data_IF_638894703169
#
_entry.id   IF_638894703169
#
_cell.length_a   1.000
_cell.length_b   1.000
_cell.length_c   1.000
_cell.angle_alpha   90.00
_cell.angle_beta   90.00
_cell.angle_gamma   90.00
#
_symmetry.space_group_name_H-M   'P 1'
#
loop_
_entity.id
_entity.type
_entity.pdbx_description
1 polymer ?
#
# COMPACT_ATOMS: atom_id res chain seq x y z
N UNK A 1 15.43 -27.50 2.26
CA UNK A 1 16.16 -26.32 1.42
C UNK A 1 16.33 -25.11 2.61
N UNK A 2 15.42 -24.94 3.55
CA UNK A 2 15.75 -23.77 4.43
C UNK A 2 16.51 -24.45 5.40
N UNK A 3 16.60 -25.78 6.23
CA UNK A 3 17.89 -26.29 6.91
C UNK A 3 19.26 -26.26 6.16
N UNK A 4 19.50 -26.68 4.82
CA UNK A 4 20.52 -26.68 4.07
C UNK A 4 21.14 -25.99 3.40
N UNK A 5 20.51 -24.56 2.97
CA UNK A 5 20.57 -23.35 2.54
C UNK A 5 21.10 -22.29 4.06
N UNK A 6 19.91 -22.24 4.39
CA UNK A 6 20.02 -21.18 5.57
C UNK A 6 20.47 -21.25 7.00
N UNK A 7 20.31 -22.67 7.26
CA UNK A 7 20.15 -22.98 8.81
C UNK A 7 19.19 -23.21 9.38
N UNK A 8 18.03 -22.91 8.99
CA UNK A 8 16.74 -22.76 10.01
C UNK A 8 16.25 -24.19 9.51
N UNK A 9 15.79 -24.60 10.65
CA UNK A 9 14.57 -25.39 11.15
C UNK A 9 13.53 -25.43 11.36
N UNK A 10 12.59 -25.74 10.56
CA UNK A 10 11.28 -25.38 10.32
C UNK A 10 10.28 -25.77 11.68
N UNK A 11 10.93 -26.86 12.51
CA UNK A 11 10.42 -27.32 13.57
C UNK A 11 9.82 -26.17 14.60
N UNK A 12 10.70 -24.93 14.61
CA UNK A 12 11.13 -23.64 15.15
C UNK A 12 10.09 -22.92 14.75
N UNK A 13 9.52 -23.10 14.42
CA UNK A 13 8.41 -21.75 13.83
C UNK A 13 6.94 -22.30 13.44
N UNK A 14 6.08 -21.05 14.20
CA UNK A 14 4.43 -21.21 13.89
C UNK A 14 4.15 -21.53 12.62
N UNK A 15 4.50 -20.67 11.44
CA UNK A 15 4.26 -20.11 10.13
C UNK A 15 5.64 -20.73 9.24
N UNK A 16 4.92 -20.81 7.87
CA UNK A 16 6.12 -20.38 7.14
C UNK A 16 6.52 -19.09 6.59
N UNK A 17 5.56 -18.07 6.76
CA UNK A 17 5.61 -16.84 6.74
C UNK A 17 6.97 -16.52 7.59
N UNK A 18 6.63 -16.80 9.48
CA UNK A 18 7.67 -16.14 9.84
C UNK A 18 9.27 -16.81 9.61
N UNK A 19 9.26 -18.28 9.22
CA UNK A 19 10.49 -18.59 8.88
C UNK A 19 10.82 -18.27 7.20
N UNK A 20 10.33 -17.76 6.42
CA UNK A 20 10.70 -17.08 5.06
C UNK A 20 11.03 -15.78 5.59
N UNK A 21 10.69 -14.59 6.13
CA UNK A 21 11.06 -13.64 6.54
C UNK A 21 12.25 -14.06 7.74
N UNK A 22 12.36 -14.23 8.06
CA UNK A 22 13.77 -15.34 8.96
C UNK A 22 15.25 -15.52 8.17
N UNK A 23 14.55 -16.17 7.46
CA UNK A 23 15.67 -16.62 5.88
C UNK A 23 15.70 -15.27 5.32
N UNK A 24 14.60 -14.26 5.02
CA UNK A 24 15.24 -13.60 3.92
C UNK A 24 16.00 -12.32 4.68
N UNK A 25 16.15 -12.02 5.61
CA UNK A 25 16.88 -11.41 6.62
C UNK A 25 18.20 -11.60 6.90
N UNK A 26 18.25 -12.82 6.97
CA UNK A 26 19.59 -13.61 6.91
C UNK A 26 20.40 -13.80 5.70
N UNK A 27 19.45 -14.17 4.57
CA UNK A 27 20.46 -13.73 3.19
C UNK A 27 20.93 -11.93 3.17
N UNK A 28 19.73 -11.22 3.24
CA UNK A 28 19.57 -9.64 3.19
C UNK A 28 20.83 -9.48 4.06
N UNK A 29 21.16 -9.60 5.50
CA UNK A 29 21.99 -9.07 6.41
C UNK A 29 21.40 -7.69 6.63
N UNK A 30 20.16 -7.21 6.07
CA UNK A 30 19.57 -6.00 6.84
C UNK A 30 19.43 -5.92 8.19
N UNK A 31 19.46 -4.71 8.69
CA UNK A 31 19.31 -4.72 10.01
C UNK A 31 18.51 -3.57 10.19
N UNK A 32 16.75 -4.10 10.53
CA UNK A 32 16.13 -3.44 11.17
C UNK A 32 15.92 -2.53 12.47
N UNK A 33 15.80 -1.15 12.37
CA UNK A 33 15.60 -0.50 13.29
C UNK A 33 14.33 -0.36 13.91
N UNK A 34 14.09 -0.62 15.07
CA UNK A 34 12.64 -0.70 15.96
C UNK A 34 12.14 1.29 16.04
N UNK A 35 10.90 0.81 15.41
CA UNK A 35 10.33 2.08 15.42
C UNK A 35 9.83 2.44 16.97
N UNK A 36 10.29 3.54 17.59
CA UNK A 36 9.58 3.73 18.58
C UNK A 36 8.54 5.19 18.71
N UNK A 37 8.50 5.62 18.11
CA UNK A 37 7.71 6.83 17.66
C UNK A 37 6.46 6.43 17.03
N UNK A 38 5.14 6.87 17.91
CA UNK A 38 3.42 6.25 17.40
C UNK A 38 3.27 7.02 16.41
N UNK A 39 4.09 8.45 16.03
CA UNK A 39 3.39 9.35 14.79
C UNK A 39 4.07 8.64 13.25
N UNK A 40 5.52 8.02 13.61
CA UNK A 40 5.83 7.44 12.54
C UNK A 40 5.04 6.30 11.95
N UNK A 41 5.17 5.57 12.90
CA UNK A 41 3.81 4.18 13.10
C UNK A 41 2.90 4.53 12.74
N UNK A 42 2.02 5.57 12.52
CA UNK A 42 1.09 5.70 12.00
C UNK A 42 0.58 6.68 10.31
N UNK A 43 2.08 7.19 10.41
CA UNK A 43 2.48 7.86 8.97
C UNK A 43 2.42 6.45 7.96
N UNK A 44 3.40 5.33 8.60
CA UNK A 44 3.68 4.44 7.64
C UNK A 44 2.24 3.25 7.24
N UNK A 45 1.67 3.36 8.78
CA UNK A 45 0.15 2.73 8.63
C UNK A 45 -0.69 3.09 7.75
N UNK A 46 -0.83 4.19 7.60
CA UNK A 46 -1.79 5.31 7.19
C UNK A 46 -1.66 5.23 5.50
N UNK A 47 -0.20 5.02 4.73
CA UNK A 47 0.08 4.84 3.64
C UNK A 47 -0.03 3.49 3.14
N UNK A 48 -0.24 2.76 3.66
CA UNK A 48 -0.12 1.04 3.36
C UNK A 48 -1.28 1.32 2.97
N UNK A 49 -1.57 0.97 1.31
CA UNK A 49 -2.67 0.45 0.59
C UNK A 49 -2.52 -1.09 -0.03
N UNK A 50 -3.61 -1.91 0.24
CA UNK A 50 -3.27 -3.31 -0.69
C UNK A 50 -4.01 -3.31 -2.29
N UNK A 51 -3.46 -4.56 -2.08
CA UNK A 51 -3.47 -4.63 -4.03
C UNK A 51 -4.61 -3.94 -4.74
N UNK A 52 -4.49 -3.31 -5.86
CA UNK A 52 -5.20 -2.61 -6.85
C UNK A 52 -5.25 -3.55 -7.62
N UNK A 53 -6.95 -3.92 -7.87
CA UNK A 53 -7.66 -4.71 -8.76
C UNK A 53 -8.65 -3.30 -9.87
N UNK A 54 -8.18 -3.73 -11.05
CA UNK A 54 -8.15 -3.13 -12.15
C UNK A 54 -9.22 -4.44 -12.76
N UNK A 55 -10.43 -3.81 -13.74
CA UNK A 55 -11.19 -4.70 -14.73
C UNK A 55 -10.45 -4.36 -16.15
N UNK A 56 -9.47 -4.42 -16.92
CA UNK A 56 -9.38 -4.95 -18.06
C UNK A 56 -8.57 -5.97 -19.41
N UNK A 57 -9.17 -5.75 -20.24
CA UNK A 57 -9.02 -6.93 -21.26
C UNK A 57 -7.53 -7.60 -21.25
N UNK A 58 -6.73 -6.54 -21.07
CA UNK A 58 -5.38 -6.92 -21.76
C UNK A 58 -4.92 -7.77 -19.46
N UNK A 59 -4.37 -8.91 -20.07
CA UNK A 59 -3.92 -9.96 -18.78
C UNK A 59 -2.68 -9.91 -19.13
N UNK A 60 -1.93 -8.95 -18.66
CA UNK A 60 -0.38 -9.31 -18.09
C UNK A 60 -0.38 -9.32 -16.48
N UNK A 61 0.56 -10.53 -16.17
CA UNK A 61 0.69 -10.78 -14.91
C UNK A 61 1.99 -10.82 -14.44
N UNK A 62 2.59 -10.07 -13.52
CA UNK A 62 4.04 -10.00 -13.26
C UNK A 62 4.29 -10.93 -12.51
N UNK A 63 5.36 -12.03 -12.86
CA UNK A 63 5.78 -13.20 -12.33
C UNK A 63 6.08 -13.13 -10.98
N UNK A 64 5.65 -13.61 -9.82
CA UNK A 64 5.91 -13.63 -8.22
C UNK A 64 6.22 -11.78 -8.17
N UNK A 65 5.69 -10.77 -8.37
CA UNK A 65 5.57 -9.17 -8.24
C UNK A 65 6.07 -9.15 -6.75
N UNK A 66 5.39 -9.40 -5.78
CA UNK A 66 5.52 -9.05 -4.33
C UNK A 66 7.17 -9.06 -3.74
N UNK A 67 7.61 -10.37 -4.53
CA UNK A 67 9.10 -11.49 -3.98
C UNK A 67 9.87 -10.18 -5.44
N UNK A 68 9.64 -9.95 -5.95
CA UNK A 68 10.71 -9.10 -7.31
C UNK A 68 10.26 -7.80 -6.51
N UNK A 69 9.81 -7.00 -5.91
CA UNK A 69 9.54 -5.69 -5.17
C UNK A 69 10.89 -5.97 -4.04
N UNK A 70 10.54 -7.12 -3.22
CA UNK A 70 11.41 -7.55 -1.96
C UNK A 70 13.05 -7.34 -2.34
N UNK A 71 13.66 -7.42 -3.32
CA UNK A 71 14.76 -7.47 -3.67
C UNK A 71 15.08 -5.82 -3.98
N UNK A 72 14.20 -5.58 -4.29
CA UNK A 72 14.72 -4.08 -4.41
C UNK A 72 14.84 -3.06 -2.89
N UNK A 73 15.33 -1.78 -2.78
CA UNK A 73 15.87 -0.71 -2.37
C UNK A 73 14.50 -0.61 -1.57
N UNK A 74 14.67 -1.53 -0.16
CA UNK A 74 13.64 -0.95 1.34
C UNK A 74 13.84 0.06 2.22
N UNK A 75 13.05 0.77 3.02
CA UNK A 75 13.34 1.55 4.30
C UNK A 75 13.41 0.60 5.38
N UNK A 76 14.91 0.39 5.50
CA UNK A 76 15.05 0.03 7.30
C UNK A 76 15.28 0.58 8.32
N UNK A 77 15.57 1.77 8.69
CA UNK A 77 15.03 2.76 9.42
C UNK A 77 14.31 4.33 9.39
N UNK A 78 14.18 4.64 10.15
CA UNK A 78 13.29 6.12 10.10
C UNK A 78 14.19 7.39 10.70
N UNK A 79 14.65 8.06 10.17
CA UNK A 79 15.93 9.07 10.50
C UNK A 79 15.40 10.13 11.66
N UNK A 80 13.89 10.36 10.97
CA UNK A 80 13.11 11.20 12.13
C UNK A 80 12.25 12.43 10.76
N UNK A 81 11.38 12.87 11.17
CA UNK A 81 10.84 14.26 10.24
C UNK A 81 11.83 15.28 10.05
N UNK A 82 11.48 15.94 8.91
CA UNK A 82 11.92 17.11 8.55
C UNK A 82 11.22 18.05 8.24
N UNK A 83 11.77 19.23 8.31
CA UNK A 83 10.93 20.56 7.98
C UNK A 83 10.85 20.26 6.38
N UNK A 84 9.64 21.21 5.86
CA UNK A 84 9.44 21.45 4.48
C UNK A 84 10.55 22.07 3.51
N UNK A 85 10.99 22.66 4.20
CA UNK A 85 12.07 24.17 3.46
C UNK A 85 13.36 22.86 3.21
N UNK A 86 13.74 21.72 3.90
CA UNK A 86 14.57 20.65 4.08
C UNK A 86 14.71 19.85 2.90
N UNK A 87 13.28 19.75 1.85
CA UNK A 87 13.15 18.77 1.17
C UNK A 87 13.12 19.21 -0.21
N UNK A 88 14.26 18.11 -0.53
CA UNK A 88 15.05 18.20 -2.15
C UNK A 88 13.60 17.81 -3.05
N UNK A 89 13.92 18.18 -4.14
CA UNK A 89 13.30 18.12 -5.57
C UNK A 89 12.31 16.78 -5.16
N UNK A 90 11.51 15.80 -5.02
CA UNK A 90 11.13 14.44 -4.66
C UNK A 90 11.57 13.82 -6.42
N UNK A 91 11.33 14.89 -7.48
CA UNK A 91 11.19 14.46 -8.98
C UNK A 91 12.73 14.25 -9.21
N UNK A 92 14.28 14.62 -8.44
CA UNK A 92 15.31 14.34 -8.50
C UNK A 92 16.51 13.72 -7.27
N UNK A 93 15.64 12.71 -6.98
CA UNK A 93 16.23 11.47 -6.24
C UNK A 93 15.85 10.55 -6.34
N UNK A 94 17.23 9.63 -6.64
CA UNK A 94 17.21 8.24 -7.33
C UNK A 94 16.72 7.18 -6.91
N UNK A 95 16.00 6.26 -7.50
CA UNK A 95 15.36 5.61 -7.03
C UNK A 95 15.66 4.01 -6.06
N UNK A 96 17.26 4.31 -6.68
CA UNK A 96 18.36 3.23 -5.23
C UNK A 96 18.98 4.42 -4.14
N UNK A 97 18.50 5.42 -3.51
CA UNK A 97 19.08 6.50 -2.88
C UNK A 97 18.80 5.74 -1.25
N UNK A 98 20.26 5.94 -0.99
CA UNK A 98 20.67 5.66 0.41
C UNK A 98 19.07 6.29 1.14
N UNK A 99 18.59 7.72 0.65
CA UNK A 99 17.42 8.46 1.99
C UNK A 99 16.35 8.18 1.00
N UNK A 100 15.43 7.74 1.57
CA UNK A 100 13.76 7.94 0.99
C UNK A 100 13.00 9.14 1.82
N UNK A 101 12.41 9.64 1.16
CA UNK A 101 11.11 10.51 2.01
C UNK A 101 9.77 9.96 1.88
N UNK A 102 9.28 9.67 2.99
CA UNK A 102 7.52 9.90 3.55
C UNK A 102 6.88 11.03 3.56
N UNK A 103 5.89 11.49 2.58
CA UNK A 103 5.76 12.98 2.69
C UNK A 103 3.79 13.25 2.81
N UNK A 104 3.26 13.71 4.03
CA UNK A 104 1.85 13.83 4.19
C UNK A 104 1.93 15.20 3.13
N UNK A 105 0.95 15.21 1.86
CA UNK A 105 0.19 15.50 1.58
C UNK A 105 -1.56 15.68 1.26
N UNK A 106 -1.78 17.30 0.75
CA UNK A 106 -3.26 17.53 0.27
C UNK A 106 -2.88 17.81 -1.04
N UNK A 107 -3.65 16.36 -1.97
CA UNK A 107 -4.14 15.87 -2.99
C UNK A 107 -5.15 16.37 -3.57
N UNK A 108 -5.05 17.52 -5.08
CA UNK A 108 -6.24 17.82 -5.90
C UNK A 108 -6.35 17.25 -6.75
N UNK A 109 -6.53 16.20 -7.61
CA UNK A 109 -6.58 16.18 -9.00
C UNK A 109 -7.99 17.31 -9.91
N UNK A 110 -6.84 18.22 -10.64
CA UNK A 110 -7.53 18.75 -11.71
C UNK A 110 -8.92 18.55 -12.48
N UNK A 111 -9.85 19.05 -12.82
CA UNK A 111 -11.11 18.66 -13.42
C UNK A 111 -10.47 18.05 -14.74
N UNK A 112 -9.65 18.70 -15.81
CA UNK A 112 -8.86 18.44 -17.03
C UNK A 112 -8.47 17.33 -16.98
N UNK A 113 -7.89 16.73 -16.21
CA UNK A 113 -7.01 15.67 -15.54
C UNK A 113 -8.13 14.23 -15.36
N UNK A 114 -9.15 14.34 -15.26
CA UNK A 114 -10.43 13.56 -14.78
C UNK A 114 -10.67 12.56 -15.84
N UNK A 115 -10.74 12.83 -17.39
CA UNK A 115 -10.72 11.76 -18.05
C UNK A 115 -9.86 11.15 -18.66
N UNK A 116 -8.33 12.00 -18.53
CA UNK A 116 -7.51 11.20 -18.68
C UNK A 116 -7.00 10.12 -18.09
N UNK A 117 -7.22 10.50 -16.47
CA UNK A 117 -7.27 9.20 -14.93
C UNK A 117 -8.54 8.41 -15.36
N UNK A 118 -9.61 8.53 -16.10
CA UNK A 118 -10.70 7.89 -16.06
C UNK A 118 -10.43 6.22 -15.72
N UNK A 119 -9.36 5.57 -16.59
CA UNK A 119 -9.04 4.57 -16.90
C UNK A 119 -8.46 3.86 -15.87
N UNK A 120 -7.64 4.66 -14.65
CA UNK A 120 -6.86 4.23 -13.82
C UNK A 120 -6.80 5.66 -13.03
N UNK A 121 -7.60 5.84 -12.06
CA UNK A 121 -7.84 7.17 -10.96
C UNK A 121 -6.61 7.02 -9.94
N UNK A 122 -5.93 8.09 -9.80
CA UNK A 122 -4.81 7.76 -8.99
C UNK A 122 -5.12 7.87 -7.68
N UNK A 123 -4.37 7.59 -6.77
CA UNK A 123 -3.99 7.55 -5.29
C UNK A 123 -5.13 6.90 -4.42
N UNK A 124 -5.31 5.28 -4.61
CA UNK A 124 -6.37 4.98 -3.65
C UNK A 124 -6.37 5.26 -2.38
N UNK A 125 -7.23 5.12 -1.77
CA UNK A 125 -7.73 5.82 -0.44
C UNK A 125 -8.42 4.34 0.46
N UNK A 126 -8.15 4.41 1.44
CA UNK A 126 -8.83 3.45 2.38
C UNK A 126 -10.18 4.20 3.07
N UNK A 127 -11.46 3.69 2.65
CA UNK A 127 -12.47 4.38 3.26
C UNK A 127 -13.53 3.46 3.05
N UNK A 128 -15.12 4.28 3.97
CA UNK A 128 -16.18 3.56 3.89
C UNK A 128 -17.03 4.36 2.78
N UNK A 129 -17.49 3.79 1.57
CA UNK A 129 -17.89 3.83 0.61
C UNK A 129 -19.83 4.00 1.42
N UNK A 130 -20.37 5.22 1.33
CA UNK A 130 -21.82 5.71 2.03
C UNK A 130 -22.36 4.84 1.20
N UNK A 131 -23.38 4.81 1.42
CA UNK A 131 -25.25 4.09 0.70
C UNK A 131 -25.55 4.49 -0.53
N UNK A 132 -25.75 5.97 -0.65
CA UNK A 132 -25.77 7.31 -1.22
C UNK A 132 -24.72 7.16 -2.62
N UNK A 133 -23.57 6.35 -2.58
CA UNK A 133 -22.54 6.39 -3.90
C UNK A 133 -22.66 4.85 -4.28
N UNK A 134 -23.87 4.41 -4.02
CA UNK A 134 -23.78 3.05 -4.80
C UNK A 134 -25.13 3.11 -6.20
N UNK A 135 -24.14 2.58 -6.98
CA UNK A 135 -25.31 2.79 -8.49
C UNK A 135 -26.37 2.09 -7.85
N UNK A 136 -27.32 2.55 -9.38
CA UNK A 136 -29.06 1.87 -9.16
C UNK A 136 -28.64 -0.04 -9.11
N UNK A 137 -27.80 -0.23 -9.61
CA UNK A 137 -27.83 -1.94 -10.13
C UNK A 137 -26.93 -2.40 -8.51
N UNK A 138 -26.14 -1.76 -7.91
CA UNK A 138 -25.46 -2.37 -6.77
C UNK A 138 -26.38 -2.35 -4.94
N UNK A 139 -27.41 -1.16 -5.68
CA UNK A 139 -28.36 -0.82 -4.29
C UNK A 139 -29.45 -1.79 -4.62
N UNK A 140 -29.80 -1.97 -5.62
CA UNK A 140 -30.14 -3.40 -6.18
C UNK A 140 -29.84 -5.35 -5.06
N UNK A 141 -28.65 -5.05 -5.53
CA UNK A 141 -27.98 -6.46 -5.04
C UNK A 141 -27.89 -6.33 -3.75
N UNK A 142 -27.63 -4.85 -3.04
CA UNK A 142 -27.83 -4.64 -1.12
C UNK A 142 -29.12 -5.04 -0.53
N UNK A 143 -30.15 -5.00 -1.43
CA UNK A 143 -31.29 -4.84 -1.07
C UNK A 143 -32.08 -6.46 -1.26
N UNK A 144 -31.14 -7.34 -1.83
CA UNK A 144 -31.77 -8.43 -2.82
C UNK A 144 -31.40 -9.54 -1.12
N UNK A 145 -32.26 -10.20 -0.86
CA UNK A 145 -32.19 -11.07 0.64
C UNK A 145 -31.36 -12.30 0.32
N UNK A 146 -30.96 -13.08 -1.26
CA UNK A 146 -29.84 -14.04 -1.66
C UNK A 146 -28.71 -13.58 -1.17
N UNK A 147 -28.33 -12.36 -1.62
CA UNK A 147 -27.25 -11.83 -1.72
C UNK A 147 -26.94 -11.01 -0.38
N UNK A 148 -26.15 -11.61 0.59
CA UNK A 148 -25.46 -11.28 1.59
C UNK A 148 -26.76 -10.80 2.77
N UNK A 149 -28.12 -11.17 2.65
CA UNK A 149 -29.62 -10.94 3.51
C UNK A 149 -29.63 -10.02 3.30
N UNK A 150 -29.66 -8.68 2.13
CA UNK A 150 -30.31 -7.84 2.13
C UNK A 150 -29.97 -6.82 3.06
N UNK A 151 -28.59 -6.28 2.94
CA UNK A 151 -28.20 -5.55 4.13
C UNK A 151 -26.42 -4.73 3.64
N UNK A 152 -26.91 -3.74 3.97
CA UNK A 152 -25.56 -3.01 3.41
C UNK A 152 -24.50 -3.31 4.33
N UNK A 153 -23.86 -3.50 4.24
CA UNK A 153 -22.56 -4.25 5.18
C UNK A 153 -21.18 -2.65 4.92
N UNK A 154 -21.07 -1.65 6.09
CA UNK A 154 -20.00 -1.25 6.71
C UNK A 154 -18.78 -1.98 6.55
N UNK A 155 -18.01 -1.11 6.05
CA UNK A 155 -16.30 -1.76 5.93
C UNK A 155 -15.60 -0.86 5.17
N UNK A 156 -14.33 -0.74 5.92
CA UNK A 156 -12.94 0.35 4.77
C UNK A 156 -13.43 -0.64 3.23
N UNK A 157 -13.58 -0.12 2.12
CA UNK A 157 -12.98 -0.15 1.15
C UNK A 157 -11.64 0.34 0.14
N UNK A 158 -10.70 0.14 -0.48
CA UNK A 158 -9.82 0.44 -1.11
C UNK A 158 -10.79 1.18 -2.36
N UNK A 159 -10.43 2.66 -2.38
CA UNK A 159 -11.44 3.13 -3.38
C UNK A 159 -10.78 4.17 -4.13
N UNK A 160 -10.74 4.09 -5.80
CA UNK A 160 -10.15 5.28 -6.52
C UNK A 160 -10.99 5.97 -7.02
N UNK A 161 -10.74 7.64 -6.09
CA UNK A 161 -12.03 8.74 -6.70
C UNK A 161 -11.11 9.96 -6.76
N UNK A 162 -11.64 10.78 -7.68
CA UNK A 162 -11.09 12.13 -7.64
C UNK A 162 -11.50 13.25 -6.86
N UNK A 163 -11.89 13.00 -5.60
CA UNK A 163 -12.08 13.61 -4.67
C UNK A 163 -11.04 14.46 -4.04
N UNK A 164 -11.00 15.91 -3.46
CA UNK A 164 -9.74 15.98 -2.55
C UNK A 164 -9.41 15.07 -1.75
N UNK A 165 -8.24 14.84 -1.24
CA UNK A 165 -7.58 13.69 -0.12
C UNK A 165 -6.55 14.53 0.89
N UNK A 166 -7.32 14.50 1.75
CA UNK A 166 -6.40 15.85 2.87
C UNK A 166 -5.38 14.52 3.74
N UNK A 167 -3.95 14.96 3.98
CA UNK A 167 -3.07 14.01 4.85
C UNK A 167 -2.42 12.75 4.07
N UNK A 168 -2.90 13.35 2.34
CA UNK A 168 -2.52 11.47 1.85
C UNK A 168 -1.21 11.76 2.19
N UNK A 169 -0.74 10.12 2.21
CA UNK A 169 0.85 9.63 2.26
C UNK A 169 1.54 9.20 0.83
N UNK A 170 2.95 9.71 0.54
CA UNK A 170 3.19 9.39 -0.58
C UNK A 170 4.92 9.08 -0.25
N UNK A 171 5.03 7.90 -0.83
CA UNK A 171 6.54 7.55 -0.71
C UNK A 171 7.68 7.83 -1.77
N UNK A 172 8.63 7.92 -1.68
CA UNK A 172 9.48 7.61 -2.96
C UNK A 172 11.08 8.14 -2.09
#
# INVERSE_FOLDING_TARGET
MCLKDDGLDPSHYVSTLEMFNDSLYKSSRAELKLMTNMDEYLMVENGICGGMTMFWILYEDMNALYSGVMIQYMPTEILGKVTPEKIPDIQSIAPNAEIGYTLEVDLKVPVHLHDFFADYPLAPKKQIVPEDWLSLYNEKLVNDKEVRGGKYMFGEKLVQIFFTKKNYVVHY
#
